data_IF_736095709372
#
_entry.id   IF_736095709372
#
_cell.length_a   1.000
_cell.length_b   1.000
_cell.length_c   1.000
_cell.angle_alpha   90.00
_cell.angle_beta   90.00
_cell.angle_gamma   90.00
#
_symmetry.space_group_name_H-M   'P 1'
#
loop_
_entity.id
_entity.type
_entity.pdbx_description
1 polymer ?
#
# COMPACT_ATOMS: atom_id res chain seq x y z
N UNK A 1 3.47 34.59 -6.14
CA UNK A 1 2.90 33.18 -5.54
C UNK A 1 2.91 33.11 -4.06
N UNK A 2 2.22 32.83 -3.68
CA UNK A 2 1.81 32.12 -2.33
C UNK A 2 2.79 30.95 -2.26
N UNK A 3 3.34 30.63 -1.02
CA UNK A 3 3.84 29.29 -0.44
C UNK A 3 3.00 28.61 -0.92
N UNK A 4 1.43 28.55 -0.60
CA UNK A 4 0.86 27.28 -0.76
C UNK A 4 0.97 27.20 -2.27
N UNK A 5 0.99 28.04 -3.20
CA UNK A 5 0.82 27.81 -4.56
C UNK A 5 1.84 26.92 -4.89
N UNK A 6 2.92 27.25 -4.34
CA UNK A 6 4.56 26.99 -4.86
C UNK A 6 4.89 25.62 -4.24
N UNK A 7 3.79 25.41 -3.16
CA UNK A 7 4.51 23.85 -2.31
C UNK A 7 3.47 22.90 -2.91
N UNK A 8 2.12 23.26 -3.28
CA UNK A 8 1.04 22.64 -4.37
C UNK A 8 2.06 21.87 -5.41
N UNK A 9 2.31 22.74 -6.16
CA UNK A 9 3.01 22.46 -7.87
C UNK A 9 4.06 21.67 -7.63
N UNK A 10 4.90 22.36 -6.18
CA UNK A 10 6.31 21.51 -6.09
C UNK A 10 6.23 19.81 -5.78
N UNK A 11 4.82 20.05 -4.83
CA UNK A 11 4.84 18.56 -4.67
C UNK A 11 4.25 17.76 -5.38
N UNK A 12 3.17 18.07 -6.49
CA UNK A 12 2.51 17.64 -7.08
C UNK A 12 3.89 16.75 -8.10
N UNK A 13 4.38 17.76 -8.71
CA UNK A 13 5.61 17.55 -9.57
C UNK A 13 6.67 16.40 -9.02
N UNK A 14 6.89 16.39 -7.55
CA UNK A 14 7.97 15.36 -6.78
C UNK A 14 7.13 14.16 -6.75
N UNK A 15 5.70 13.78 -6.96
CA UNK A 15 5.06 12.64 -7.09
C UNK A 15 4.87 12.15 -8.92
N UNK A 16 5.50 13.20 -9.35
CA UNK A 16 5.70 12.72 -10.96
C UNK A 16 3.74 12.69 -11.58
N UNK A 17 3.04 13.49 -10.51
CA UNK A 17 1.56 13.94 -11.34
C UNK A 17 1.37 14.64 -12.30
N UNK A 18 1.13 14.34 -13.14
CA UNK A 18 0.04 15.32 -14.22
C UNK A 18 -1.04 16.06 -13.46
N UNK A 19 -1.15 17.40 -14.04
CA UNK A 19 -2.58 18.33 -13.39
C UNK A 19 -4.23 17.52 -13.61
N UNK A 20 -4.32 17.00 -14.62
CA UNK A 20 -4.86 15.89 -15.01
C UNK A 20 -5.01 14.80 -14.13
N UNK A 21 -3.83 14.29 -13.63
CA UNK A 21 -4.06 12.74 -12.85
C UNK A 21 -4.21 13.50 -11.34
N UNK A 22 -3.86 14.58 -11.08
CA UNK A 22 -3.93 14.93 -9.10
C UNK A 22 -5.67 14.99 -9.29
N UNK A 23 -6.09 15.82 -10.35
CA UNK A 23 -7.78 15.93 -10.39
C UNK A 23 -8.45 14.89 -9.61
N UNK A 24 -8.42 13.64 -10.74
CA UNK A 24 -9.14 12.39 -10.21
C UNK A 24 -9.01 12.00 -8.77
N UNK A 25 -8.01 12.05 -7.98
CA UNK A 25 -7.37 11.73 -6.60
C UNK A 25 -8.15 13.38 -5.39
N UNK A 26 -8.06 14.05 -6.13
CA UNK A 26 -9.42 15.00 -5.37
C UNK A 26 -10.18 15.70 -5.52
N UNK A 27 -11.01 15.38 -6.65
CA UNK A 27 -12.41 15.25 -7.09
C UNK A 27 -12.33 16.75 -7.46
N UNK A 28 -11.56 17.43 -8.18
CA UNK A 28 -12.00 19.23 -8.89
C UNK A 28 -11.62 19.13 -10.20
N UNK A 29 -11.97 19.94 -10.72
CA UNK A 29 -11.90 20.43 -12.45
C UNK A 29 -10.23 20.47 -12.33
N UNK A 30 -9.45 20.34 -13.38
CA UNK A 30 -8.34 20.54 -13.77
C UNK A 30 -7.61 22.21 -14.11
N UNK A 31 -8.93 22.91 -14.67
CA UNK A 31 -8.20 24.23 -13.84
C UNK A 31 -8.52 24.91 -12.70
N UNK A 32 -9.28 24.26 -11.60
CA UNK A 32 -9.47 24.46 -10.16
C UNK A 32 -7.57 24.24 -9.73
N UNK A 33 -7.12 22.94 -10.22
CA UNK A 33 -5.41 22.25 -9.89
C UNK A 33 -4.62 23.39 -10.28
N UNK A 34 -4.89 24.25 -11.88
CA UNK A 34 -4.01 24.94 -12.15
C UNK A 34 -4.01 26.55 -11.34
N UNK A 35 -5.72 27.05 -11.32
CA UNK A 35 -5.50 28.23 -10.47
C UNK A 35 -4.81 27.94 -8.72
N UNK A 36 -4.87 26.75 -8.61
CA UNK A 36 -4.53 27.22 -7.10
C UNK A 36 -2.62 26.80 -6.88
N UNK A 37 -2.24 26.20 -8.37
CA UNK A 37 -0.66 25.98 -8.48
C UNK A 37 -0.31 27.70 -9.37
N UNK A 38 -1.27 28.43 -9.28
CA UNK A 38 -0.66 30.06 -10.00
C UNK A 38 -1.53 30.93 -8.71
N UNK A 39 -1.53 30.66 -8.22
CA UNK A 39 -2.20 31.30 -6.89
C UNK A 39 -3.26 32.11 -7.05
N UNK A 40 -4.55 31.75 -7.98
CA UNK A 40 -5.15 32.19 -8.52
C UNK A 40 -6.75 31.96 -7.88
N UNK A 41 -6.87 30.72 -7.05
CA UNK A 41 -7.55 30.17 -6.24
C UNK A 41 -6.94 29.38 -5.14
N UNK A 42 -7.61 29.42 -4.00
CA UNK A 42 -7.52 28.28 -2.85
C UNK A 42 -7.82 27.22 -2.83
N UNK A 43 -7.40 26.34 -2.36
CA UNK A 43 -8.25 25.00 -1.97
C UNK A 43 -9.18 25.14 -1.27
N UNK A 44 -10.23 24.67 -1.07
CA UNK A 44 -11.34 24.58 0.11
C UNK A 44 -10.71 23.34 1.29
N UNK A 45 -11.42 23.36 2.17
CA UNK A 45 -10.72 22.45 3.13
C UNK A 45 -10.69 20.86 2.57
N UNK A 46 -11.95 20.60 2.26
CA UNK A 46 -11.94 19.03 1.48
C UNK A 46 -10.54 18.95 0.36
N UNK A 47 -10.36 19.73 -0.46
CA UNK A 47 -9.46 19.75 -1.57
C UNK A 47 -7.95 19.93 -0.63
N UNK A 48 -7.93 20.75 0.40
CA UNK A 48 -6.66 21.41 1.01
C UNK A 48 -6.70 19.33 2.39
N UNK A 49 -7.18 18.82 2.68
CA UNK A 49 -7.36 17.42 3.22
C UNK A 49 -6.26 16.75 2.20
N UNK A 50 -7.57 16.43 1.29
CA UNK A 50 -6.59 15.62 -0.08
C UNK A 50 -5.40 15.94 -0.44
N UNK A 51 -4.73 17.39 -0.83
CA UNK A 51 -3.94 17.03 -0.83
C UNK A 51 -2.43 16.78 -0.06
N UNK A 52 -2.99 17.11 0.88
CA UNK A 52 -2.09 16.51 2.70
C UNK A 52 -1.46 15.29 2.92
N UNK A 53 -3.02 14.40 2.38
CA UNK A 53 -3.07 13.23 2.44
C UNK A 53 -2.29 12.73 1.30
N UNK A 54 -2.41 13.19 0.02
CA UNK A 54 -1.80 12.36 -1.25
C UNK A 54 -0.31 13.03 -1.66
N UNK A 55 0.14 13.88 -0.91
CA UNK A 55 1.31 14.34 -0.68
C UNK A 55 2.34 13.76 0.54
N UNK A 56 1.72 13.16 1.45
CA UNK A 56 1.90 13.03 2.89
C UNK A 56 2.82 14.00 3.38
N UNK A 57 2.09 15.06 3.38
CA UNK A 57 2.50 16.83 3.67
C UNK A 57 1.41 16.95 4.95
N UNK A 58 2.18 17.89 5.85
CA UNK A 58 1.05 18.56 6.80
C UNK A 58 0.30 19.83 6.33
N UNK A 59 -0.80 20.12 6.59
CA UNK A 59 -1.60 20.89 6.28
C UNK A 59 -0.96 22.38 6.69
N UNK A 60 0.05 22.12 7.78
CA UNK A 60 0.20 23.48 8.29
C UNK A 60 1.78 24.10 7.20
N UNK A 61 2.70 22.66 6.87
CA UNK A 61 3.05 22.93 5.97
C UNK A 61 2.62 23.03 4.18
N UNK A 62 1.72 22.59 3.84
CA UNK A 62 0.83 23.06 2.40
C UNK A 62 0.86 24.44 2.69
N UNK A 63 -0.25 25.36 3.48
CA UNK A 63 -0.60 26.43 4.02
C UNK A 63 0.79 27.78 3.96
N UNK A 64 1.83 27.18 4.24
CA UNK A 64 2.88 28.07 4.25
C UNK A 64 2.96 28.69 6.11
N UNK A 65 2.21 28.17 7.00
CA UNK A 65 2.39 28.14 8.35
C UNK A 65 3.54 27.31 9.43
N UNK A 66 4.46 26.11 8.10
CA UNK A 66 5.58 25.42 9.33
C UNK A 66 6.38 25.32 7.68
N UNK A 67 7.42 25.44 8.31
CA UNK A 67 8.47 24.59 7.28
C UNK A 67 8.87 23.36 7.25
N UNK A 68 8.21 22.66 8.67
CA UNK A 68 8.50 21.12 8.61
C UNK A 68 6.99 20.72 7.73
N UNK A 69 7.48 20.03 7.17
CA UNK A 69 6.88 19.32 5.79
C UNK A 69 6.26 18.03 6.47
N UNK A 70 7.30 17.18 7.86
CA UNK A 70 6.32 16.19 8.61
C UNK A 70 5.22 16.26 8.89
N UNK A 71 3.81 15.27 8.54
CA UNK A 71 2.83 15.20 8.55
C UNK A 71 2.82 14.79 10.12
N UNK A 72 3.38 15.14 11.08
CA UNK A 72 3.69 14.79 12.68
C UNK A 72 2.00 14.31 13.20
N UNK A 73 0.84 14.31 12.62
CA UNK A 73 -0.05 14.08 12.85
C UNK A 73 -0.86 12.70 11.75
N UNK A 74 -0.18 12.89 10.83
CA UNK A 74 -0.55 11.96 9.60
C UNK A 74 -0.13 10.56 10.16
N UNK A 75 0.52 10.36 11.22
CA UNK A 75 0.66 8.33 11.51
C UNK A 75 -0.18 7.83 11.38
N UNK A 76 -1.35 8.56 12.39
CA UNK A 76 -3.16 7.87 12.24
C UNK A 76 -3.45 7.57 10.75
N UNK A 77 -3.14 8.57 9.75
CA UNK A 77 -4.12 8.79 8.65
C UNK A 77 -3.15 7.58 7.21
N UNK A 78 -1.70 7.04 7.92
CA UNK A 78 -1.11 6.13 7.40
C UNK A 78 -2.61 5.15 7.21
N UNK A 79 -3.15 4.88 8.21
CA UNK A 79 -4.07 3.32 8.56
C UNK A 79 -5.56 3.95 7.61
N UNK A 80 -5.69 4.58 6.53
CA UNK A 80 -6.58 4.96 6.03
C UNK A 80 -6.40 6.22 4.56
N UNK A 81 -5.07 5.84 3.85
CA UNK A 81 -5.10 6.83 2.70
C UNK A 81 -6.21 6.15 1.49
N UNK A 82 -6.30 6.91 0.59
CA UNK A 82 -7.28 6.68 -0.78
C UNK A 82 -6.76 5.09 -1.05
N UNK A 83 -5.36 5.08 -1.35
CA UNK A 83 -4.59 4.08 -1.80
C UNK A 83 -5.45 2.68 -1.31
N UNK A 84 -5.06 2.77 -0.21
CA UNK A 84 -5.04 1.85 1.20
C UNK A 84 -6.91 1.65 1.25
N UNK A 85 -7.94 2.15 0.94
CA UNK A 85 -9.13 2.39 0.80
C UNK A 85 -9.87 1.68 -0.34
N UNK A 86 -8.73 2.21 -1.47
CA UNK A 86 -8.79 0.99 -2.81
C UNK A 86 -8.50 -0.49 -2.88
N UNK A 87 -7.46 -0.72 -2.21
CA UNK A 87 -7.03 -2.37 -1.83
C UNK A 87 -7.85 -2.94 -1.26
N UNK A 88 -8.60 -2.27 0.13
CA UNK A 88 -9.35 -2.92 1.14
C UNK A 88 -10.68 -3.12 0.61
N UNK A 89 -11.05 -2.60 -0.58
CA UNK A 89 -12.22 -2.69 -1.94
C UNK A 89 -12.18 -3.30 -3.01
N UNK A 90 -10.40 -3.86 -3.51
CA UNK A 90 -10.41 -5.25 -4.27
C UNK A 90 -11.08 -6.28 -4.01
N UNK A 91 -11.02 -6.73 -5.27
CA UNK A 91 -11.94 -8.14 -5.53
C UNK A 91 -10.94 -9.43 -5.85
N UNK A 92 -11.12 -10.51 -5.63
CA UNK A 92 -10.89 -11.77 -6.04
C UNK A 92 -11.48 -11.69 -7.47
N UNK A 93 -10.38 -11.94 -8.55
CA UNK A 93 -10.23 -12.54 -9.44
C UNK A 93 -10.08 -14.03 -9.92
N UNK A 94 -11.44 -14.60 -10.92
CA UNK A 94 -11.43 -16.04 -11.27
C UNK A 94 -10.25 -16.88 -11.64
N UNK A 95 -9.32 -15.89 -12.39
CA UNK A 95 -7.99 -16.76 -13.22
C UNK A 95 -7.07 -16.57 -12.81
N UNK A 96 -6.85 -16.77 -11.45
CA UNK A 96 -5.59 -16.29 -10.96
C UNK A 96 -5.62 -17.10 -9.53
N UNK A 97 -4.37 -18.07 -9.17
CA UNK A 97 -3.96 -18.46 -7.98
C UNK A 97 -3.68 -16.93 -6.81
N UNK A 98 -4.34 -17.42 -5.35
CA UNK A 98 -3.67 -15.96 -4.41
C UNK A 98 -3.19 -16.89 -3.73
N UNK A 99 -2.15 -16.31 -3.18
CA UNK A 99 -1.37 -16.82 -2.05
C UNK A 99 -1.76 -15.60 -0.77
N UNK A 100 -1.24 -16.35 0.53
CA UNK A 100 -1.76 -15.69 1.54
C UNK A 100 0.08 -15.06 1.92
N UNK A 101 -0.19 -13.79 2.43
CA UNK A 101 1.19 -13.17 3.07
C UNK A 101 0.60 -12.61 4.10
N UNK A 102 1.68 -12.06 4.90
CA UNK A 102 1.62 -11.17 6.20
C UNK A 102 3.26 -10.32 6.24
N UNK A 103 2.76 -8.98 6.77
CA UNK A 103 4.09 -8.26 6.95
C UNK A 103 3.52 -7.62 8.11
N UNK A 104 4.63 -7.35 8.87
CA UNK A 104 4.73 -6.46 10.07
C UNK A 104 5.80 -5.02 9.87
N UNK A 105 5.42 -3.82 9.46
CA UNK A 105 6.77 -2.90 9.34
C UNK A 105 7.28 -2.81 10.67
N UNK A 106 7.22 -3.15 11.87
CA UNK A 106 7.80 -3.06 13.28
C UNK A 106 8.57 -3.98 13.16
N UNK A 107 8.35 -5.51 12.79
CA UNK A 107 9.55 -6.50 13.38
C UNK A 107 11.01 -6.90 12.59
N UNK A 108 10.91 -5.28 11.87
CA UNK A 108 13.08 -5.65 11.82
C UNK A 108 12.69 -5.59 10.32
N UNK A 109 14.36 -5.58 9.73
CA UNK A 109 14.41 -5.90 8.28
C UNK A 109 13.72 -6.86 7.88
N UNK A 110 12.64 -6.33 6.75
CA UNK A 110 11.93 -7.61 5.85
C UNK A 110 10.91 -8.74 6.61
N UNK A 111 10.68 -8.65 7.39
CA UNK A 111 9.04 -10.24 7.50
C UNK A 111 8.05 -9.99 7.20
N UNK A 112 8.39 -10.01 5.94
CA UNK A 112 7.18 -10.55 5.40
C UNK A 112 7.54 -11.98 5.22
N UNK A 113 6.02 -12.86 5.56
CA UNK A 113 5.58 -14.51 5.41
C UNK A 113 4.70 -14.78 4.37
N UNK A 114 4.47 -15.88 4.35
CA UNK A 114 3.71 -16.30 3.81
C UNK A 114 3.40 -17.97 4.54
N UNK A 115 2.34 -18.56 3.67
CA UNK A 115 2.20 -19.73 4.10
C UNK A 115 2.83 -20.94 3.18
N UNK A 116 3.35 -21.99 3.83
CA UNK A 116 4.48 -22.39 2.77
C UNK A 116 3.88 -23.65 2.60
N UNK A 117 4.08 -24.53 1.98
CA UNK A 117 3.92 -26.06 1.51
C UNK A 117 5.09 -26.39 0.75
N UNK A 118 5.29 -27.84 1.59
CA UNK A 118 6.59 -28.85 0.58
C UNK A 118 6.39 -29.00 -0.51
N UNK A 119 7.70 -28.66 -1.24
CA UNK A 119 7.76 -28.15 -2.72
C UNK A 119 9.05 -29.28 -3.14
N UNK A 120 9.51 -30.46 -2.07
CA UNK A 120 10.50 -31.65 -2.57
C UNK A 120 12.13 -31.34 -1.57
N UNK A 121 12.74 -32.11 -2.04
CA UNK A 121 14.23 -31.82 -1.17
C UNK A 121 15.14 -31.58 -2.46
N UNK A 122 16.18 -31.06 -2.49
CA UNK A 122 17.53 -31.17 -3.37
C UNK A 122 18.55 -32.36 -2.64
N UNK A 123 18.34 -33.28 -1.79
CA UNK A 123 18.64 -33.63 -1.22
C UNK A 123 20.15 -33.81 -0.31
N UNK A 124 19.19 -32.80 0.20
CA UNK A 124 20.09 -31.99 1.47
C UNK A 124 19.40 -31.20 2.17
N UNK A 125 18.85 -30.42 2.00
CA UNK A 125 17.70 -29.73 2.97
C UNK A 125 16.17 -30.07 1.93
N UNK A 126 15.19 -29.40 3.00
CA UNK A 126 13.66 -29.82 2.77
C UNK A 126 13.48 -28.37 1.93
N UNK A 127 12.79 -27.99 0.74
CA UNK A 127 12.56 -27.37 -0.03
C UNK A 127 11.05 -26.67 0.27
N UNK A 128 10.67 -25.20 0.24
CA UNK A 128 9.35 -24.89 0.56
C UNK A 128 9.27 -23.94 -0.40
N UNK A 129 8.00 -23.63 -0.96
CA UNK A 129 7.49 -22.63 -1.96
C UNK A 129 6.00 -22.10 -1.17
N UNK A 130 5.60 -20.89 -1.50
CA UNK A 130 3.90 -19.82 -1.33
C UNK A 130 3.22 -21.47 -1.85
N UNK A 131 2.26 -21.78 -0.69
CA UNK A 131 0.96 -22.58 -1.05
C UNK A 131 -0.17 -21.47 -1.58
N UNK A 132 -0.68 -22.15 -2.71
CA UNK A 132 -1.66 -21.27 -2.92
C UNK A 132 -3.39 -21.63 -2.13
N UNK A 133 -4.33 -20.57 -2.09
CA UNK A 133 -5.51 -20.90 -0.97
C UNK A 133 -6.00 -20.29 -2.13
N UNK A 134 -7.24 -20.73 -1.38
CA UNK A 134 -9.11 -20.84 -1.71
C UNK A 134 -9.40 -19.40 -1.37
N UNK A 135 -9.57 -17.85 -1.70
CA UNK A 135 -10.02 -16.83 -1.12
C UNK A 135 -11.25 -17.24 -0.70
N UNK A 136 -11.99 -17.59 -0.76
CA UNK A 136 -13.15 -17.60 -0.94
C UNK A 136 -13.76 -18.74 0.54
N UNK A 137 -13.21 -19.74 0.45
CA UNK A 137 -12.94 -20.60 1.72
C UNK A 137 -12.73 -19.60 3.21
N UNK A 138 -11.41 -19.18 2.88
CA UNK A 138 -10.64 -18.38 4.00
C UNK A 138 -11.12 -17.39 4.29
N UNK A 139 -11.93 -15.96 3.16
CA UNK A 139 -12.66 -15.41 4.11
C UNK A 139 -14.24 -15.99 4.90
N UNK A 140 -14.98 -17.10 4.54
CA UNK A 140 -16.19 -17.61 5.05
C UNK A 140 -15.48 -18.00 6.47
N UNK A 141 -14.31 -18.46 6.82
CA UNK A 141 -13.40 -19.12 7.75
C UNK A 141 -13.23 -17.77 9.06
N UNK A 142 -12.26 -16.61 8.00
CA UNK A 142 -12.26 -15.33 8.70
C UNK A 142 -13.59 -15.06 9.60
N UNK A 143 -14.41 -14.53 8.83
CA UNK A 143 -15.76 -13.89 9.75
C UNK A 143 -16.68 -15.08 10.41
N UNK A 144 -16.75 -16.05 10.28
CA UNK A 144 -17.05 -17.15 11.56
C UNK A 144 -16.39 -16.54 12.48
N UNK A 145 -14.44 -16.09 11.91
CA UNK A 145 -13.37 -16.30 13.42
C UNK A 145 -13.49 -15.29 14.01
N UNK A 146 -14.59 -13.86 13.53
CA UNK A 146 -14.42 -12.24 14.03
C UNK A 146 -12.95 -11.95 13.56
N UNK A 147 -12.63 -12.21 12.48
CA UNK A 147 -11.15 -11.37 12.27
C UNK A 147 -11.23 -10.41 10.86
N UNK A 148 -10.75 -9.92 11.07
CA UNK A 148 -10.22 -8.79 10.09
C UNK A 148 -9.84 -9.48 8.22
N UNK A 149 -10.94 -8.95 7.34
CA UNK A 149 -10.53 -8.96 6.15
C UNK A 149 -9.46 -9.09 5.42
N UNK A 150 -8.32 -9.61 5.02
CA UNK A 150 -6.97 -9.69 4.50
C UNK A 150 -7.64 -8.68 3.15
N UNK A 151 -6.29 -7.30 2.76
CA UNK A 151 -6.21 -6.96 1.50
C UNK A 151 -6.28 -7.99 0.39
N UNK A 152 -6.84 -7.52 -0.65
CA UNK A 152 -6.93 -8.25 -2.02
C UNK A 152 -5.29 -7.27 -2.90
N UNK A 153 -4.46 -8.20 -3.20
CA UNK A 153 -3.46 -7.78 -3.99
C UNK A 153 -3.91 -8.09 -5.57
N UNK A 154 -3.82 -7.54 -6.56
CA UNK A 154 -3.64 -7.67 -7.79
C UNK A 154 -2.69 -6.63 -8.48
N UNK A 155 -2.15 -5.99 -8.28
CA UNK A 155 -1.04 -5.29 -8.92
C UNK A 155 0.35 -5.09 -8.15
N UNK A 156 1.15 -4.71 -8.70
CA UNK A 156 2.23 -3.63 -8.00
C UNK A 156 2.40 -2.34 -6.80
N UNK A 157 1.12 -1.91 -7.48
CA UNK A 157 0.53 -0.72 -7.01
C UNK A 157 -0.05 -1.09 -5.27
N UNK A 158 -0.81 -1.83 -5.45
CA UNK A 158 -1.63 -2.93 -4.31
C UNK A 158 -0.19 -3.46 -2.95
N UNK A 159 0.36 -4.09 -3.92
CA UNK A 159 1.59 -4.48 -2.89
C UNK A 159 2.58 -3.54 -2.37
N UNK A 160 2.96 -2.52 -3.10
CA UNK A 160 3.31 -1.28 -2.31
C UNK A 160 2.90 -0.35 -1.34
N UNK A 161 1.07 -0.58 -1.57
CA UNK A 161 0.28 -0.31 -0.21
C UNK A 161 0.87 -1.11 0.38
N UNK A 162 0.29 -2.30 0.37
CA UNK A 162 0.75 -3.79 1.41
C UNK A 162 1.70 -3.34 2.76
N UNK A 163 3.25 -3.08 1.70
CA UNK A 163 4.20 -3.08 2.45
C UNK A 163 4.36 -1.58 3.31
N UNK A 164 3.32 -0.61 2.87
CA UNK A 164 3.76 0.80 3.93
C UNK A 164 2.62 0.41 5.35
N UNK A 165 1.41 -0.49 5.31
CA UNK A 165 0.82 -0.56 6.33
C UNK A 165 0.87 -1.91 6.89
N UNK A 166 1.10 -3.18 6.61
CA UNK A 166 1.65 -4.17 6.70
C UNK A 166 -0.36 -4.79 7.06
N UNK A 167 0.43 -6.05 8.00
CA UNK A 167 -1.22 -7.03 8.48
C UNK A 167 -1.17 -8.30 7.22
N UNK A 168 -2.22 -8.55 7.06
CA UNK A 168 -2.38 -9.97 6.06
C UNK A 168 -2.92 -9.02 4.56
N UNK A 169 -2.45 -9.94 3.27
CA UNK A 169 -3.29 -10.05 2.09
C UNK A 169 -3.22 -11.06 1.49
N UNK A 170 -4.01 -11.08 0.28
CA UNK A 170 -4.09 -12.34 -0.44
C UNK A 170 -3.77 -12.00 -1.67
N UNK A 171 -2.48 -12.39 -1.87
CA UNK A 171 -1.79 -11.41 -3.53
C UNK A 171 -1.85 -12.40 -4.29
N UNK A 172 -2.27 -12.19 -5.34
CA UNK A 172 -2.31 -12.88 -7.09
C UNK A 172 -1.28 -13.35 -7.06
N UNK A 173 -1.06 -14.34 -8.16
CA UNK A 173 -0.25 -14.85 -9.12
C UNK A 173 0.99 -13.83 -9.49
N UNK A 174 0.31 -12.87 -10.00
CA UNK A 174 0.94 -12.12 -10.81
C UNK A 174 1.47 -11.18 -10.01
N UNK A 175 0.91 -10.75 -8.69
CA UNK A 175 2.06 -9.90 -7.67
C UNK A 175 2.52 -10.46 -7.36
N UNK A 176 2.81 -11.98 -6.57
CA UNK A 176 3.64 -12.54 -6.38
C UNK A 176 5.23 -13.03 -7.18
N UNK A 177 4.44 -12.84 -8.60
CA UNK A 177 5.41 -13.13 -9.58
C UNK A 177 6.70 -12.40 -9.40
N UNK A 178 5.93 -10.85 -9.64
CA UNK A 178 6.17 -9.56 -9.91
C UNK A 178 6.95 -9.14 -8.43
N UNK A 179 6.68 -9.65 -7.66
CA UNK A 179 7.50 -8.74 -6.37
C UNK A 179 7.66 -9.49 -5.21
N UNK A 180 8.05 -10.53 -5.29
CA UNK A 180 8.59 -11.85 -4.78
C UNK A 180 8.02 -13.25 -5.26
N UNK A 181 9.17 -13.09 -6.21
CA UNK A 181 9.23 -14.33 -7.44
C UNK A 181 10.16 -15.35 -6.53
N UNK A 182 10.91 -14.90 -5.28
CA UNK A 182 11.70 -15.78 -4.21
C UNK A 182 10.96 -16.87 -3.88
N UNK A 183 10.01 -16.37 -3.32
CA UNK A 183 8.90 -16.96 -2.48
C UNK A 183 7.99 -18.01 -3.48
N UNK A 184 8.10 -17.71 -4.76
CA UNK A 184 7.20 -18.77 -5.22
C UNK A 184 8.22 -19.88 -5.74
N UNK A 185 9.34 -20.18 -5.51
CA UNK A 185 10.42 -20.92 -5.77
C UNK A 185 10.89 -22.08 -4.79
N UNK A 186 10.31 -22.89 -4.75
CA UNK A 186 11.45 -23.87 -3.72
C UNK A 186 12.47 -23.45 -3.34
N UNK A 187 12.79 -23.37 -2.21
CA UNK A 187 13.74 -22.77 -1.01
C UNK A 187 13.89 -23.08 -0.05
N UNK A 188 14.83 -23.11 0.71
CA UNK A 188 15.10 -23.47 2.78
C UNK A 188 14.63 -22.48 3.08
N UNK A 189 13.75 -23.03 4.20
CA UNK A 189 13.60 -21.82 5.38
C UNK A 189 14.26 -22.09 6.22
N UNK A 190 15.14 -20.67 6.41
CA UNK A 190 15.83 -21.41 7.96
C UNK A 190 14.81 -20.91 9.30
N UNK A 191 14.77 -21.97 9.90
CA UNK A 191 14.10 -21.50 10.66
C UNK A 191 14.96 -21.54 12.08
N UNK A 192 14.74 -20.01 11.96
CA UNK A 192 15.26 -19.44 13.59
C UNK A 192 14.58 -19.87 15.09
N UNK A 193 14.54 -21.40 14.75
CA UNK A 193 14.00 -22.03 16.19
C UNK A 193 14.41 -23.34 16.15
N UNK A 194 15.96 -23.16 16.59
CA UNK A 194 16.96 -24.39 17.23
C UNK A 194 18.09 -23.50 17.46
N UNK A 195 18.44 -22.58 17.94
CA UNK A 195 18.90 -21.98 18.74
C UNK A 195 18.51 -22.19 20.61
N UNK A 196 18.61 -22.86 20.97
CA UNK A 196 18.15 -23.25 23.02
C UNK A 196 18.59 -22.10 23.52
#
# INVERSE_FOLDING_TARGET
MSKTSERIRHARKHCRLTTKQLTYFIGVSERSVVRYENDQSTPDTHSLIQLASIFDLSTDYLLGLSDNAEASFLELYRTKNIFYRYVQNNHIREETDYYWIEYSPKDGPFPLRGKMQWAGTDGKEELYALRPIIPESCLIILEKLGRQKPLILNSREDFNVFLIYGGTAFASHQVCKECMPYLLRPGTVKNKAREL
#
